data_IF_477622388751
#
_entry.id   IF_477622388751
#
_cell.length_a   1.000
_cell.length_b   1.000
_cell.length_c   1.000
_cell.angle_alpha   90.00
_cell.angle_beta   90.00
_cell.angle_gamma   90.00
#
_symmetry.space_group_name_H-M   'P 1'
#
loop_
_entity.id
_entity.type
_entity.pdbx_description
1 polymer ?
#
# COMPACT_ATOMS: atom_id res chain seq x y z
N UNK A 1 -6.83 3.61 -8.03
CA UNK A 1 -7.01 2.74 -7.02
C UNK A 1 -6.62 3.50 -5.70
N UNK A 2 -7.26 2.59 -4.64
CA UNK A 2 -7.23 3.16 -3.71
C UNK A 2 -6.12 2.92 -2.34
N UNK A 3 -5.05 2.09 -2.60
CA UNK A 3 -4.52 0.85 -1.77
C UNK A 3 -3.31 0.18 -2.99
N UNK A 4 -2.16 0.50 -2.33
CA UNK A 4 -1.11 0.55 -3.23
C UNK A 4 -0.37 -0.81 -2.00
N UNK A 5 -0.79 -2.40 -2.55
CA UNK A 5 -0.28 -2.97 -2.19
C UNK A 5 1.59 -3.50 -2.34
N UNK A 6 2.23 -3.93 -1.44
CA UNK A 6 3.98 -4.33 -1.65
C UNK A 6 4.76 -4.54 -0.91
N UNK A 7 5.24 -5.90 -1.20
CA UNK A 7 6.44 -6.66 -0.14
C UNK A 7 7.51 -5.86 -0.42
N UNK A 8 8.06 -4.45 -1.51
CA UNK A 8 8.90 -3.86 -1.67
C UNK A 8 9.44 -2.30 -0.91
N UNK A 9 9.79 -2.26 0.21
CA UNK A 9 9.83 -0.85 0.78
C UNK A 9 10.50 0.50 -0.58
N UNK A 10 11.37 -0.21 -1.11
CA UNK A 10 11.72 0.59 -2.64
C UNK A 10 10.89 0.91 -3.37
N UNK A 11 10.24 0.07 -4.19
CA UNK A 11 9.21 0.37 -5.09
C UNK A 11 8.06 1.36 -4.41
N UNK A 12 7.25 0.93 -3.34
CA UNK A 12 6.35 1.15 -2.22
C UNK A 12 7.15 2.96 -2.46
N UNK A 13 8.20 3.29 -2.10
CA UNK A 13 8.64 4.95 -1.57
C UNK A 13 8.46 5.41 -2.60
N UNK A 14 9.25 5.03 -4.16
CA UNK A 14 9.06 5.59 -5.02
C UNK A 14 7.73 5.96 -6.09
N UNK A 15 6.65 5.12 -5.88
CA UNK A 15 5.25 4.95 -6.44
C UNK A 15 4.46 5.82 -5.36
N UNK A 16 4.66 6.03 -4.25
CA UNK A 16 4.06 6.63 -3.33
C UNK A 16 4.38 8.05 -3.25
N UNK A 17 5.79 8.47 -3.67
CA UNK A 17 6.24 9.54 -4.22
C UNK A 17 6.29 10.38 -5.39
N UNK A 18 5.87 9.41 -6.25
CA UNK A 18 5.46 9.86 -7.80
C UNK A 18 3.80 10.19 -7.65
N UNK A 19 2.99 9.24 -6.85
CA UNK A 19 2.06 9.84 -6.78
C UNK A 19 1.83 11.23 -6.19
N UNK A 20 2.17 11.38 -4.81
CA UNK A 20 2.40 12.76 -4.30
C UNK A 20 2.55 13.75 -5.18
N UNK A 21 3.48 13.70 -6.34
CA UNK A 21 3.87 14.59 -7.32
C UNK A 21 3.26 15.03 -8.02
N UNK A 22 2.64 13.74 -8.82
CA UNK A 22 1.21 13.75 -9.52
C UNK A 22 -0.43 14.87 -8.48
N UNK A 23 -0.05 14.91 -7.40
CA UNK A 23 -1.42 15.41 -6.87
C UNK A 23 -2.34 15.03 -5.89
N UNK A 24 -1.97 13.42 -6.31
CA UNK A 24 -2.44 12.43 -5.83
C UNK A 24 -2.13 11.38 -4.33
N UNK A 25 -3.03 11.33 -3.65
CA UNK A 25 -2.61 10.66 -2.44
C UNK A 25 -3.00 9.05 -2.52
N UNK A 26 -2.21 7.98 -2.03
CA UNK A 26 -2.41 6.94 -2.44
C UNK A 26 -1.98 5.72 -0.85
N UNK A 27 -3.21 5.22 -0.23
CA UNK A 27 -2.33 4.46 1.15
C UNK A 27 -1.31 3.46 0.41
N UNK A 28 -1.05 2.88 1.42
CA UNK A 28 0.22 1.82 1.24
C UNK A 28 -0.01 0.58 2.43
N UNK A 29 -0.25 -0.32 2.05
CA UNK A 29 0.25 -2.04 2.65
C UNK A 29 1.22 -2.38 2.29
N UNK A 30 1.92 -3.02 3.25
CA UNK A 30 2.55 -4.44 3.14
C UNK A 30 1.76 -6.29 2.90
N UNK A 31 2.17 -6.82 2.38
CA UNK A 31 1.51 -7.45 1.83
C UNK A 31 1.03 -8.81 3.35
N UNK A 32 1.78 -8.65 3.99
CA UNK A 32 1.96 -9.65 5.13
C UNK A 32 0.80 -9.09 5.96
N UNK A 33 0.54 -7.41 5.55
CA UNK A 33 -0.65 -6.44 6.66
C UNK A 33 -2.18 -6.97 6.07
N UNK A 34 -2.11 -6.96 4.47
CA UNK A 34 -3.31 -7.58 3.89
C UNK A 34 -3.55 -8.76 4.33
N UNK A 35 -2.70 -10.02 4.73
CA UNK A 35 -2.75 -11.38 4.42
C UNK A 35 -3.31 -11.52 5.87
N UNK A 36 -2.46 -10.86 6.96
CA UNK A 36 -3.05 -10.85 8.46
C UNK A 36 -4.60 -10.40 8.51
N UNK A 37 -4.85 -9.36 7.97
CA UNK A 37 -6.05 -9.18 8.18
C UNK A 37 -7.40 -10.10 7.24
N UNK A 38 -6.93 -10.46 5.73
CA UNK A 38 -7.99 -11.66 5.98
C UNK A 38 -7.96 -12.60 6.15
N UNK A 39 -6.57 -13.70 7.00
CA UNK A 39 -6.76 -14.43 7.99
C UNK A 39 -7.62 -14.24 9.01
N UNK A 40 -7.86 -12.98 9.82
CA UNK A 40 -8.54 -12.75 11.10
C UNK A 40 -10.07 -12.31 10.46
N UNK A 41 -10.39 -12.00 9.47
CA UNK A 41 -11.92 -11.39 8.56
C UNK A 41 -11.51 -9.80 8.92
N UNK A 42 -10.43 -9.15 9.04
CA UNK A 42 -10.88 -7.66 9.57
C UNK A 42 -10.29 -6.86 8.03
N UNK A 43 -10.98 -5.73 8.14
CA UNK A 43 -10.25 -4.72 7.30
C UNK A 43 -9.14 -4.12 7.24
N UNK A 44 -8.45 -3.41 6.60
CA UNK A 44 -7.29 -2.59 6.48
C UNK A 44 -7.35 -1.39 6.87
#
# INVERSE_FOLDING_TARGET
AELLVSANPGCTMQIASAMRRAGAEIRVAHTAEVLDASLRGVSL
#
